data_IF_290398068907
#
_entry.id   IF_290398068907
#
_cell.length_a   1.000
_cell.length_b   1.000
_cell.length_c   1.000
_cell.angle_alpha   90.00
_cell.angle_beta   90.00
_cell.angle_gamma   90.00
#
_symmetry.space_group_name_H-M   'P 1'
#
loop_
_entity.id
_entity.type
_entity.pdbx_description
1 polymer ?
#
# COMPACT_ATOMS: atom_id res chain seq x y z
N UNK A 1 6.10 -26.64 4.92
CA UNK A 1 6.10 -26.50 5.78
C UNK A 1 6.86 -27.28 7.10
N UNK A 2 6.63 -28.49 6.38
CA UNK A 2 7.11 -29.46 7.44
C UNK A 2 8.88 -29.73 6.82
N UNK A 3 9.18 -29.64 5.66
CA UNK A 3 10.07 -29.87 5.39
C UNK A 3 11.20 -28.58 5.31
N UNK A 4 10.71 -27.24 5.36
CA UNK A 4 11.17 -25.75 5.75
C UNK A 4 11.90 -26.00 7.10
N UNK A 5 11.37 -26.32 8.04
CA UNK A 5 11.17 -27.00 9.37
C UNK A 5 12.91 -26.86 9.94
N UNK A 6 13.65 -28.11 9.61
CA UNK A 6 15.18 -28.17 9.28
C UNK A 6 16.18 -26.42 8.88
N UNK A 7 15.68 -25.91 8.24
CA UNK A 7 16.08 -24.61 7.92
C UNK A 7 15.97 -23.32 8.30
N UNK A 8 14.92 -23.61 9.04
CA UNK A 8 14.05 -22.57 9.79
C UNK A 8 14.93 -21.24 10.17
N UNK A 9 16.32 -21.75 11.02
CA UNK A 9 16.97 -20.72 11.10
C UNK A 9 18.44 -20.49 10.43
N UNK A 10 18.54 -21.52 9.90
CA UNK A 10 19.68 -21.18 8.64
C UNK A 10 20.19 -19.95 8.01
N UNK A 11 18.72 -19.67 7.55
CA UNK A 11 18.06 -18.14 6.64
C UNK A 11 17.54 -17.51 7.14
N UNK A 12 17.29 -17.21 8.66
CA UNK A 12 17.05 -16.35 9.44
C UNK A 12 17.35 -14.97 9.74
N UNK A 13 17.40 -13.95 9.50
CA UNK A 13 17.83 -12.59 9.60
C UNK A 13 17.17 -12.43 11.06
N UNK A 14 18.16 -11.51 11.78
CA UNK A 14 17.82 -10.94 13.12
C UNK A 14 18.14 -9.60 13.06
N UNK A 15 17.50 -8.81 13.30
CA UNK A 15 17.79 -7.08 13.06
C UNK A 15 17.10 -6.70 14.65
N UNK A 16 17.94 -5.72 15.14
CA UNK A 16 17.39 -5.07 16.20
C UNK A 16 16.54 -3.89 15.89
N UNK A 17 15.62 -3.64 15.63
CA UNK A 17 14.37 -2.89 15.59
C UNK A 17 14.21 -1.98 16.91
N UNK A 18 14.81 -1.31 16.44
CA UNK A 18 14.49 0.54 17.76
C UNK A 18 13.52 1.21 17.33
N UNK A 19 12.42 0.63 16.36
CA UNK A 19 11.47 1.93 16.09
C UNK A 19 10.12 1.67 16.84
N UNK A 20 10.42 1.48 17.91
CA UNK A 20 9.35 1.26 19.34
C UNK A 20 8.51 2.34 19.41
N UNK A 21 7.17 2.31 19.41
CA UNK A 21 5.99 3.44 19.61
C UNK A 21 5.69 2.52 20.80
N UNK A 22 4.80 4.01 21.52
CA UNK A 22 4.22 3.75 22.63
C UNK A 22 2.78 2.58 22.47
N UNK A 23 2.29 2.89 21.75
CA UNK A 23 1.40 1.98 21.15
C UNK A 23 1.45 0.83 20.64
N UNK A 24 2.62 0.98 19.97
CA UNK A 24 2.73 -0.53 18.61
C UNK A 24 4.87 -0.97 18.58
N UNK A 25 4.87 -2.20 18.16
CA UNK A 25 5.85 -2.23 17.34
C UNK A 25 5.78 -2.81 16.22
N UNK A 26 6.45 -1.94 15.54
CA UNK A 26 6.21 -2.33 13.98
C UNK A 26 6.86 -3.97 13.62
N UNK A 27 6.68 -4.57 12.81
CA UNK A 27 7.31 -5.71 12.36
C UNK A 27 8.03 -5.71 11.61
N UNK A 28 9.14 -5.26 11.82
CA UNK A 28 10.67 -5.11 10.52
C UNK A 28 11.49 -6.32 11.33
N UNK A 29 11.93 -6.85 9.99
CA UNK A 29 12.69 -8.41 10.27
C UNK A 29 13.77 -8.43 9.41
N UNK A 30 13.93 -7.10 9.06
CA UNK A 30 15.37 -7.44 8.18
C UNK A 30 15.94 -6.10 8.19
N UNK A 31 17.34 -5.33 7.95
CA UNK A 31 17.85 -4.66 7.26
C UNK A 31 17.08 -3.72 6.33
N UNK A 32 16.57 -4.27 5.77
CA UNK A 32 16.06 -3.62 4.42
C UNK A 32 14.32 -2.88 5.35
N UNK A 33 14.01 -4.03 5.59
CA UNK A 33 12.44 -3.23 6.25
C UNK A 33 13.23 -1.90 7.36
N UNK A 34 14.32 -2.36 8.20
CA UNK A 34 14.54 -1.09 9.04
C UNK A 34 14.75 0.19 8.06
N UNK A 35 15.42 0.35 6.86
CA UNK A 35 16.02 1.10 6.57
C UNK A 35 14.82 1.91 5.70
N UNK A 36 13.97 0.93 4.67
CA UNK A 36 12.84 1.40 4.24
C UNK A 36 11.88 2.33 4.94
N UNK A 37 11.65 1.51 6.32
CA UNK A 37 10.98 2.58 7.20
C UNK A 37 10.95 3.49 7.70
N UNK A 38 13.18 3.66 8.31
CA UNK A 38 13.20 5.16 8.43
C UNK A 38 12.97 6.41 7.34
N UNK A 39 12.80 5.92 5.89
CA UNK A 39 12.98 6.84 4.97
C UNK A 39 11.27 7.12 4.74
N UNK A 40 10.55 6.56 5.05
CA UNK A 40 8.98 6.79 5.15
C UNK A 40 9.15 7.58 6.07
N UNK A 41 9.62 7.33 7.31
CA UNK A 41 9.05 8.37 8.85
C UNK A 41 10.40 9.39 8.61
N UNK A 42 11.37 9.86 7.61
CA UNK A 42 11.79 11.14 7.87
C UNK A 42 11.01 12.52 7.27
N UNK A 43 9.87 11.84 7.00
CA UNK A 43 9.28 13.16 6.61
C UNK A 43 8.12 14.08 7.53
N UNK A 44 7.81 15.20 7.22
CA UNK A 44 7.00 15.51 8.08
C UNK A 44 5.73 15.72 8.36
N UNK A 45 5.15 15.75 6.86
CA UNK A 45 4.14 15.62 6.59
C UNK A 45 3.31 14.34 6.73
N UNK A 46 2.26 14.23 7.65
CA UNK A 46 1.24 13.03 7.84
C UNK A 46 -0.34 12.61 6.72
N UNK A 47 -0.06 11.52 6.26
CA UNK A 47 -1.07 11.11 5.70
C UNK A 47 -1.93 12.10 5.62
N UNK A 48 -3.28 11.71 6.97
CA UNK A 48 -4.09 12.15 7.45
C UNK A 48 -4.04 13.68 7.23
N UNK A 49 -3.18 14.48 6.79
CA UNK A 49 -3.13 15.27 6.74
C UNK A 49 -3.32 16.04 5.10
N UNK A 50 -3.19 14.85 4.53
CA UNK A 50 -3.40 15.33 2.51
C UNK A 50 -4.89 14.72 2.77
N UNK A 51 -5.66 13.73 3.29
CA UNK A 51 -7.14 13.12 3.38
C UNK A 51 -8.13 14.27 4.08
N UNK A 52 -7.65 15.16 4.55
CA UNK A 52 -8.59 16.25 5.79
C UNK A 52 -8.06 17.64 5.50
N UNK A 53 -7.95 18.23 4.25
CA UNK A 53 -7.45 19.39 3.60
C UNK A 53 -8.15 19.99 2.40
N UNK A 54 -9.76 19.76 1.91
CA UNK A 54 -10.36 20.26 1.49
C UNK A 54 -11.51 19.90 0.73
N UNK A 55 -12.06 19.53 -0.39
CA UNK A 55 -13.12 19.02 -1.13
C UNK A 55 -13.42 18.17 -1.99
N UNK A 56 -11.74 17.96 -2.63
CA UNK A 56 -11.35 17.10 -3.45
C UNK A 56 -12.00 14.99 -2.78
N UNK A 57 -13.11 14.45 -3.04
CA UNK A 57 -12.98 13.20 -2.19
C UNK A 57 -12.29 11.94 -2.93
N UNK A 58 -11.96 11.58 -1.98
CA UNK A 58 -11.29 9.67 -2.31
C UNK A 58 -11.93 9.01 -1.00
N UNK A 59 -12.03 7.98 -1.70
CA UNK A 59 -12.78 6.48 -0.86
C UNK A 59 -11.76 5.56 -0.82
N UNK A 60 -11.80 5.37 0.74
CA UNK A 60 -10.47 4.74 1.03
C UNK A 60 -11.63 3.10 1.83
N UNK A 61 -11.53 1.75 1.56
CA UNK A 61 -11.70 0.93 1.75
C UNK A 61 -10.89 0.52 3.05
N UNK A 62 -11.53 0.74 4.57
CA UNK A 62 -10.77 0.32 5.57
C UNK A 62 -9.92 -1.35 5.88
N UNK A 63 -10.29 -2.04 4.34
CA UNK A 63 -10.31 -3.41 5.19
C UNK A 63 -9.51 -3.97 3.85
N UNK A 64 -9.83 -3.32 2.64
CA UNK A 64 -9.65 -4.72 1.39
C UNK A 64 -8.58 -5.22 0.89
N UNK A 65 -7.19 -5.45 1.42
CA UNK A 65 -6.16 -5.82 1.31
C UNK A 65 -5.64 -5.56 -0.29
N UNK A 66 -4.21 -5.22 -0.18
CA UNK A 66 -3.27 -5.20 -1.58
C UNK A 66 -3.96 -4.15 -2.34
N UNK A 67 -3.87 -4.17 -3.77
CA UNK A 67 -3.93 -2.51 -4.74
C UNK A 67 -5.61 -2.05 -4.76
N UNK A 68 -6.45 -1.95 -3.78
CA UNK A 68 -7.62 -1.60 -3.70
C UNK A 68 -7.74 -0.95 -2.44
N UNK A 69 -7.11 -0.33 -1.96
CA UNK A 69 -7.48 0.55 -0.98
C UNK A 69 -8.25 1.98 -1.51
N UNK A 70 -7.77 2.45 -2.07
CA UNK A 70 -8.79 3.93 -2.28
C UNK A 70 -8.54 3.94 -3.74
N UNK A 71 -10.08 5.09 -3.85
CA UNK A 71 -11.13 4.93 -5.51
C UNK A 71 -11.13 6.80 -5.33
N UNK A 72 -11.43 7.25 -6.34
CA UNK A 72 -11.77 8.55 -6.66
C UNK A 72 -13.17 8.79 -7.11
N UNK A 73 -13.77 7.89 -7.72
CA UNK A 73 -15.19 7.57 -7.24
C UNK A 73 -16.13 7.04 -6.10
N UNK A 74 -17.29 7.52 -6.45
CA UNK A 74 -18.14 7.03 -5.02
C UNK A 74 -18.48 5.32 -4.96
N UNK A 75 -17.63 4.73 -3.90
CA UNK A 75 -18.16 2.94 -3.71
C UNK A 75 -19.00 2.98 -2.43
N UNK A 76 -19.70 2.31 -2.75
CA UNK A 76 -21.01 2.24 -1.56
C UNK A 76 -20.34 1.10 -0.78
N UNK A 77 -20.69 1.23 0.51
CA UNK A 77 -20.49 0.03 1.38
C UNK A 77 -20.14 0.52 2.71
N UNK A 78 -20.40 0.13 3.96
CA UNK A 78 -19.72 0.21 5.11
C UNK A 78 -18.21 0.24 5.38
N UNK A 79 -17.35 -0.74 4.41
CA UNK A 79 -16.03 -0.73 5.21
C UNK A 79 -15.55 0.97 4.13
N UNK A 80 -16.24 1.26 3.21
CA UNK A 80 -15.50 2.35 2.80
C UNK A 80 -15.70 3.69 3.25
N UNK A 81 -14.89 4.57 3.82
CA UNK A 81 -14.94 6.08 4.51
C UNK A 81 -14.26 7.00 3.06
N UNK A 82 -15.08 8.46 3.22
CA UNK A 82 -15.11 8.95 2.69
C UNK A 82 -13.68 10.70 3.13
N UNK A 83 -12.83 10.79 2.76
CA UNK A 83 -11.85 11.63 2.62
C UNK A 83 -11.69 12.74 2.00
N UNK A 84 -11.39 13.82 1.92
CA UNK A 84 -11.06 15.56 1.47
C UNK A 84 -10.09 15.64 1.09
N UNK A 85 -9.38 15.77 0.36
CA UNK A 85 -8.33 16.19 -0.40
C UNK A 85 -8.23 17.81 -1.20
N UNK A 86 -7.22 18.59 -0.61
CA UNK A 86 -7.24 20.16 -1.04
C UNK A 86 -7.38 20.05 -2.29
N UNK A 87 -7.23 19.25 -3.41
CA UNK A 87 -7.70 19.32 -4.68
C UNK A 87 -7.71 17.92 -5.57
N UNK A 88 -8.28 17.52 -6.73
CA UNK A 88 -7.75 16.80 -7.19
C UNK A 88 -6.80 15.65 -8.02
N UNK A 89 -5.33 17.07 -7.72
CA UNK A 89 -3.66 16.65 -7.55
C UNK A 89 -3.38 15.50 -6.33
N UNK A 90 -4.27 16.25 -5.74
CA UNK A 90 -3.65 15.55 -4.17
C UNK A 90 -4.34 14.23 -3.87
N UNK A 91 -6.18 14.48 -4.54
CA UNK A 91 -6.63 13.20 -4.52
C UNK A 91 -5.54 12.58 -5.58
N UNK A 92 -5.44 12.45 -6.75
CA UNK A 92 -5.16 11.21 -7.64
C UNK A 92 -3.52 10.84 -6.93
N UNK A 93 -2.73 11.77 -6.38
CA UNK A 93 -1.61 11.28 -5.33
C UNK A 93 -2.47 10.13 -4.46
N UNK A 94 -3.24 10.64 -3.74
CA UNK A 94 -3.25 10.05 -2.08
C UNK A 94 -3.80 8.07 -2.94
N UNK A 95 -4.64 8.42 -4.17
CA UNK A 95 -4.97 7.35 -4.86
C UNK A 95 -3.73 6.84 -5.53
N UNK A 96 -2.68 6.69 -5.23
CA UNK A 96 -1.60 5.87 -6.05
C UNK A 96 -0.46 5.42 -4.67
N UNK A 97 -0.84 6.59 -3.62
CA UNK A 97 -0.31 6.36 -2.65
C UNK A 97 -0.86 4.79 -1.72
N UNK A 98 -1.85 5.51 -1.81
CA UNK A 98 -2.62 3.88 -1.00
C UNK A 98 -2.69 2.66 -1.90
N UNK A 99 -2.98 2.93 -2.77
CA UNK A 99 -2.77 1.71 -3.71
C UNK A 99 -1.40 1.20 -3.93
N UNK A 100 -0.19 1.84 -3.40
CA UNK A 100 1.26 1.49 -3.32
C UNK A 100 1.71 -0.09 -2.90
N UNK A 101 2.63 -0.34 -3.15
CA UNK A 101 3.13 -1.56 -2.69
C UNK A 101 3.92 -1.18 -1.32
N UNK A 102 4.15 -0.40 -1.37
CA UNK A 102 4.96 0.95 -0.12
C UNK A 102 4.22 0.79 0.93
N UNK A 103 2.93 1.85 0.64
CA UNK A 103 1.73 1.61 1.58
C UNK A 103 1.45 0.26 2.26
N UNK A 104 1.17 -0.74 1.36
CA UNK A 104 0.74 -1.98 1.61
C UNK A 104 1.97 -2.61 2.66
N UNK A 105 2.99 -2.38 1.97
CA UNK A 105 4.13 -3.24 3.17
C UNK A 105 4.25 -2.35 4.75
N UNK A 106 3.81 -0.69 4.49
CA UNK A 106 3.71 -0.28 5.91
C UNK A 106 2.63 -0.92 6.28
N UNK A 107 1.58 -0.79 5.95
CA UNK A 107 0.31 -1.19 6.37
C UNK A 107 0.56 -2.71 7.15
N UNK A 108 1.10 -3.73 6.56
CA UNK A 108 1.46 -5.20 6.75
C UNK A 108 2.45 -4.90 7.94
N UNK A 109 3.73 -3.62 8.37
CA UNK A 109 4.41 -3.47 9.62
C UNK A 109 4.12 -3.23 10.70
N UNK A 110 2.96 -2.74 10.75
CA UNK A 110 2.08 -1.74 12.15
C UNK A 110 0.65 -2.36 12.24
N UNK A 111 0.20 -2.56 11.44
CA UNK A 111 -1.22 -2.83 11.64
C UNK A 111 -1.76 -4.43 11.63
N UNK A 112 -2.47 -4.64 12.54
CA UNK A 112 -3.43 -6.10 12.66
C UNK A 112 -3.78 -6.50 11.58
N UNK A 113 -2.95 -6.50 10.23
CA UNK A 113 -3.52 -6.34 8.88
C UNK A 113 -4.86 -6.43 8.73
N UNK A 114 -6.00 -6.23 9.32
CA UNK A 114 -7.08 -6.18 8.90
C UNK A 114 -7.76 -4.87 9.16
N UNK A 115 -7.50 -3.99 9.69
CA UNK A 115 -8.02 -2.72 9.91
C UNK A 115 -7.41 -1.46 9.85
N UNK A 116 -7.69 -0.65 8.51
CA UNK A 116 -7.24 1.23 8.75
C UNK A 116 -7.54 1.56 9.54
N UNK A 117 -6.65 2.30 10.60
CA UNK A 117 -7.29 2.86 11.68
C UNK A 117 -6.71 4.70 11.32
N UNK A 118 -6.91 5.30 12.15
CA UNK A 118 -6.28 6.71 12.09
C UNK A 118 -4.49 6.63 12.28
N UNK A 119 -4.56 5.66 13.46
CA UNK A 119 -2.99 5.11 13.55
C UNK A 119 -1.99 5.15 12.30
N UNK A 120 -2.42 4.34 11.78
CA UNK A 120 -1.56 4.04 10.23
C UNK A 120 -1.90 5.46 9.84
N UNK A 121 -2.77 6.23 9.04
CA UNK A 121 -2.84 7.50 8.57
C UNK A 121 -2.12 8.69 9.13
N UNK A 122 -2.15 8.36 10.30
CA UNK A 122 -1.42 9.32 11.10
C UNK A 122 0.65 9.36 10.96
N UNK A 123 0.63 7.60 11.01
CA UNK A 123 2.28 7.21 11.33
C UNK A 123 3.05 7.50 9.77
N UNK A 124 1.61 6.63 8.57
CA UNK A 124 2.79 7.20 7.65
C UNK A 124 2.93 8.40 6.86
N UNK A 125 4.45 8.93 7.17
CA UNK A 125 4.61 10.24 6.32
C UNK A 125 4.63 10.56 5.19
N UNK A 126 4.89 12.04 4.19
CA UNK A 126 4.78 12.10 2.79
C UNK A 126 5.64 12.92 2.66
N UNK A 127 6.73 12.69 1.59
CA UNK A 127 7.21 13.54 1.15
C UNK A 127 6.64 14.79 0.52
N UNK A 128 7.29 16.04 0.62
CA UNK A 128 6.92 17.06 -0.25
C UNK A 128 6.53 17.00 -1.59
N UNK A 129 5.34 16.96 -2.04
CA UNK A 129 5.15 16.73 -3.61
C UNK A 129 4.85 18.20 -4.53
N UNK A 130 5.46 18.16 -5.21
CA UNK A 130 5.39 19.55 -6.45
C UNK A 130 4.79 19.50 -7.71
N UNK A 131 4.82 17.94 -8.05
CA UNK A 131 4.21 17.54 -9.36
C UNK A 131 3.57 16.50 -9.25
N UNK A 132 2.66 16.45 -10.21
CA UNK A 132 1.39 15.39 -10.09
C UNK A 132 1.04 15.09 -11.32
N UNK A 133 2.20 15.07 -12.47
CA UNK A 133 1.59 14.81 -13.48
C UNK A 133 1.08 13.42 -14.00
N UNK A 134 2.35 12.73 -13.35
CA UNK A 134 2.19 11.10 -13.23
C UNK A 134 1.21 10.29 -12.80
N UNK A 135 1.28 11.02 -11.32
CA UNK A 135 0.11 10.33 -10.27
C UNK A 135 -1.13 11.08 -10.90
N UNK A 136 -1.66 11.58 -11.44
CA UNK A 136 -2.62 12.16 -12.38
C UNK A 136 -3.27 10.99 -13.63
N UNK A 137 -1.66 10.96 -14.00
CA UNK A 137 -2.07 9.85 -15.25
C UNK A 137 -2.09 8.46 -14.60
N UNK A 138 -1.83 8.29 -13.74
CA UNK A 138 -1.63 6.73 -13.18
C UNK A 138 -2.74 6.52 -12.36
N UNK A 139 -3.24 7.22 -11.61
CA UNK A 139 -4.37 7.31 -10.50
C UNK A 139 -6.11 6.61 -11.50
N UNK A 140 -5.83 7.62 -12.82
CA UNK A 140 -7.16 7.57 -13.84
C UNK A 140 -6.97 6.14 -14.37
N UNK A 141 -5.92 5.50 -14.85
CA UNK A 141 -5.30 4.53 -15.10
C UNK A 141 -5.85 3.66 -14.30
N UNK A 142 -5.45 3.39 -13.34
CA UNK A 142 -5.76 2.47 -12.15
C UNK A 142 -7.43 2.39 -12.21
N UNK A 143 -7.50 3.34 -11.75
CA UNK A 143 -9.26 3.48 -11.66
C UNK A 143 -9.84 3.07 -12.62
N UNK A 144 -9.93 3.51 -14.10
CA UNK A 144 -10.35 2.79 -15.17
C UNK A 144 -10.11 1.31 -15.17
N UNK A 145 -8.96 0.86 -14.63
CA UNK A 145 -8.82 -0.62 -14.99
C UNK A 145 -9.69 -1.72 -13.75
N UNK A 146 -9.60 -0.83 -13.03
CA UNK A 146 -9.97 -1.63 -11.88
C UNK A 146 -11.78 -2.06 -11.86
N UNK A 147 -12.43 -0.59 -12.54
CA UNK A 147 -13.49 -0.52 -13.04
C UNK A 147 -13.57 -1.80 -13.98
N UNK A 148 -13.06 -1.66 -14.80
CA UNK A 148 -13.22 -2.99 -16.39
C UNK A 148 -13.25 -4.01 -15.62
N UNK A 149 -12.34 -4.32 -14.72
CA UNK A 149 -11.67 -5.56 -14.42
C UNK A 149 -12.83 -6.29 -13.35
N UNK A 150 -13.22 -5.62 -12.72
CA UNK A 150 -14.25 -5.95 -11.78
C UNK A 150 -15.51 -6.82 -11.93
N UNK A 151 -15.54 -8.16 -10.92
CA UNK A 151 -16.38 -9.11 -11.38
C UNK A 151 -18.05 -8.82 -10.52
N UNK A 152 -18.95 -8.64 -10.93
CA UNK A 152 -20.18 -8.63 -9.69
C UNK A 152 -20.34 -9.90 -9.10
N UNK A 153 -20.26 -10.25 -7.58
CA UNK A 153 -19.98 -11.11 -6.66
C UNK A 153 -22.04 -11.68 -6.33
N UNK A 154 -21.93 -9.99 -5.61
CA UNK A 154 -23.36 -10.21 -4.94
C UNK A 154 -23.11 -10.77 -3.62
N UNK A 155 -22.13 -10.87 -2.87
CA UNK A 155 -22.25 -10.94 -1.34
C UNK A 155 -23.39 -10.36 -0.29
N UNK A 156 -22.89 -10.45 0.84
CA UNK A 156 -23.21 -9.52 1.73
C UNK A 156 -22.25 -8.87 2.26
N UNK A 157 -20.93 -8.99 2.16
CA UNK A 157 -19.93 -8.46 2.27
C UNK A 157 -19.49 -7.34 1.15
N UNK A 158 -19.69 -7.58 -0.08
CA UNK A 158 -19.34 -7.09 -1.48
C UNK A 158 -20.37 -7.26 -2.61
N UNK A 159 -20.66 -6.43 -3.36
CA UNK A 159 -20.97 -6.35 -5.07
C UNK A 159 -20.33 -6.46 -5.73
N UNK A 160 -19.05 -6.22 -5.68
CA UNK A 160 -18.01 -6.19 -6.71
C UNK A 160 -16.40 -7.23 -6.00
N UNK A 161 -15.69 -8.04 -6.71
CA UNK A 161 -14.40 -7.81 -6.52
C UNK A 161 -14.04 -7.41 -7.59
N UNK A 162 -12.61 -6.81 -7.31
CA UNK A 162 -11.74 -6.20 -7.93
C UNK A 162 -10.42 -6.80 -8.27
N UNK A 163 -10.47 -7.38 -9.44
CA UNK A 163 -9.14 -8.46 -10.24
C UNK A 163 -7.44 -7.45 -10.10
N UNK A 164 -7.43 -6.73 -9.24
CA UNK A 164 -6.39 -6.12 -9.09
C UNK A 164 -5.24 -6.61 -9.52
N UNK A 165 -4.95 -7.94 -9.47
CA UNK A 165 -3.83 -8.79 -10.15
C UNK A 165 -3.43 -8.30 -11.73
N UNK A 166 -4.90 -7.79 -12.50
CA UNK A 166 -4.92 -7.76 -13.47
C UNK A 166 -4.18 -6.39 -14.21
N UNK A 167 -4.32 -5.58 -12.82
CA UNK A 167 -3.63 -4.00 -13.07
C UNK A 167 -1.69 -3.95 -12.63
N UNK A 168 -1.07 -4.69 -12.72
CA UNK A 168 0.11 -5.12 -12.19
C UNK A 168 1.01 -4.15 -13.19
N UNK A 169 0.81 -3.82 -13.60
CA UNK A 169 1.48 -2.90 -14.90
C UNK A 169 1.90 -1.79 -14.84
N UNK A 170 0.18 -0.81 -14.16
CA UNK A 170 -0.24 -0.02 -14.14
C UNK A 170 0.48 0.41 -12.00
N UNK A 171 0.08 -0.42 -11.57
CA UNK A 171 0.61 -0.54 -10.20
C UNK A 171 2.28 -0.46 -9.59
N UNK A 172 3.01 -1.31 -11.09
CA UNK A 172 4.19 -1.06 -11.20
C UNK A 172 5.08 0.48 -11.32
N UNK A 173 4.36 1.02 -11.88
CA UNK A 173 4.76 2.13 -12.62
C UNK A 173 4.21 3.18 -11.26
N UNK A 174 3.35 2.75 -10.71
CA UNK A 174 2.92 4.05 -9.35
C UNK A 174 3.96 3.48 -8.41
N UNK A 175 4.35 2.05 -8.19
CA UNK A 175 5.74 1.71 -7.48
C UNK A 175 6.97 2.14 -7.33
N UNK A 176 7.49 2.41 -8.76
CA UNK A 176 8.63 3.16 -9.48
C UNK A 176 8.47 4.47 -8.89
N UNK A 177 7.17 5.09 -9.67
CA UNK A 177 7.00 6.60 -8.99
C UNK A 177 7.16 6.84 -7.90
N UNK A 178 6.70 6.36 -7.15
CA UNK A 178 6.13 6.03 -5.56
C UNK A 178 7.85 6.15 -4.54
N UNK A 179 8.63 4.58 -5.04
CA UNK A 179 9.86 4.49 -4.49
C UNK A 179 10.74 5.51 -4.37
N UNK A 180 10.96 6.11 -6.06
CA UNK A 180 11.63 7.08 -6.18
C UNK A 180 11.78 8.80 -5.46
N UNK A 181 9.85 8.82 -5.35
CA UNK A 181 9.40 10.32 -3.94
C UNK A 181 10.49 10.08 -2.50
N UNK A 182 9.79 8.58 -2.04
CA UNK A 182 10.55 8.20 -0.63
C UNK A 182 12.55 8.06 -0.81
N UNK A 183 13.05 8.20 -1.73
CA UNK A 183 14.16 8.17 -2.15
C UNK A 183 14.96 6.33 -1.91
N UNK A 184 13.93 5.58 -2.17
CA UNK A 184 14.35 3.90 -1.89
C UNK A 184 15.44 4.01 -3.06
N UNK A 185 16.33 2.87 -2.68
CA UNK A 185 17.06 2.37 -3.79
C UNK A 185 16.53 1.22 -4.57
N UNK A 186 17.21 1.27 -5.66
CA UNK A 186 16.80 0.03 -6.62
C UNK A 186 16.76 -1.34 -5.56
N UNK A 187 17.16 -1.58 -4.88
CA UNK A 187 16.97 -3.08 -4.33
C UNK A 187 15.94 -2.73 -3.23
N UNK A 188 15.66 -1.80 -2.21
CA UNK A 188 14.47 -1.52 -1.61
C UNK A 188 13.55 -1.57 -2.82
N UNK A 189 13.23 -0.94 -3.80
CA UNK A 189 11.71 -0.81 -4.70
C UNK A 189 11.66 -2.19 -4.92
N UNK A 190 13.02 -2.94 -5.73
CA UNK A 190 12.75 -4.20 -5.80
C UNK A 190 12.34 -5.02 -5.16
N UNK A 191 12.41 -4.74 -3.04
CA UNK A 191 12.19 -5.80 -2.13
C UNK A 191 10.73 -5.43 -2.00
N UNK A 192 9.90 -4.22 -1.49
CA UNK A 192 8.83 -3.50 -1.93
C UNK A 192 7.97 -4.30 -2.70
N UNK A 193 8.61 -3.82 -3.97
CA UNK A 193 7.33 -4.32 -5.13
C UNK A 193 7.20 -6.05 -4.93
N UNK A 194 8.38 -6.85 -5.06
CA UNK A 194 8.10 -8.47 -4.73
C UNK A 194 7.48 -8.72 -3.37
N UNK A 195 6.92 -7.70 -1.96
CA UNK A 195 6.64 -8.20 -0.83
C UNK A 195 5.47 -8.50 -1.00
N UNK A 196 5.37 -9.91 -0.58
CA UNK A 196 4.34 -10.73 -0.79
C UNK A 196 4.22 -10.89 -1.93
N UNK A 197 4.39 -10.72 -3.16
CA UNK A 197 3.75 -10.50 -4.53
C UNK A 197 3.23 -11.76 -5.29
N UNK A 198 3.41 -12.97 -5.11
CA UNK A 198 3.09 -13.90 -5.44
C UNK A 198 1.80 -14.44 -4.64
N UNK A 199 1.82 -14.21 -3.47
CA UNK A 199 0.44 -13.93 -2.24
C UNK A 199 -0.77 -13.14 -3.43
N UNK A 200 0.10 -11.94 -3.41
CA UNK A 200 -0.93 -10.80 -4.17
C UNK A 200 -1.33 -10.89 -5.57
N UNK A 201 -0.69 -12.01 -6.39
CA UNK A 201 -0.80 -12.10 -8.04
C UNK A 201 -2.09 -13.46 -7.51
N UNK A 202 -2.08 -14.09 -6.70
CA UNK A 202 -2.90 -15.53 -6.67
C UNK A 202 -1.94 -16.69 -7.18
N UNK A 203 -0.61 -16.76 -7.25
CA UNK A 203 0.13 -17.91 -6.85
C UNK A 203 0.51 -18.72 -6.28
N UNK A 204 0.45 -18.82 -5.13
CA UNK A 204 0.38 -19.58 -3.94
C UNK A 204 1.47 -20.06 -3.55
N UNK A 205 1.71 -20.71 -3.05
CA UNK A 205 3.22 -21.59 -2.66
C UNK A 205 3.55 -22.72 -3.47
N UNK A 206 3.13 -22.91 -4.62
CA UNK A 206 3.59 -23.61 -5.26
C UNK A 206 4.39 -22.94 -6.51
N UNK A 207 5.68 -22.93 -6.48
CA UNK A 207 6.91 -22.57 -7.06
C UNK A 207 7.73 -22.09 -6.39
N UNK A 208 8.14 -22.08 -5.31
CA UNK A 208 9.37 -21.68 -5.15
C UNK A 208 10.71 -22.56 -5.63
N UNK A 209 10.54 -22.86 -6.24
CA UNK A 209 11.93 -23.88 -7.27
C UNK A 209 11.80 -23.00 -8.91
N UNK A 210 12.55 -21.75 -8.86
CA UNK A 210 13.39 -21.67 -10.00
C UNK A 210 14.78 -20.20 -10.05
#
# INVERSE_FOLDING_TARGET
YKEERSELFNTTEVVKNTFVQDEFIPKLGTRIDCDVYRKVLQHETQLIQLLDNGDAPIYLNMRAAFWIKAFLTHHTGSEYKEFKCQNQDYANFCMCLLNSSLFWWYWICISDCWHITRKELIGFKVPNVYDFEITNKLANELELRLEKTKVYVGTKQTDYEYKHKECVNIIHEIDDYINALYGLTDEEGIYIKNFSYRYRIGGGAENGRN
#
